data_IF_823693010985
#
_entry.id   IF_823693010985
#
_cell.length_a   1.000
_cell.length_b   1.000
_cell.length_c   1.000
_cell.angle_alpha   90.00
_cell.angle_beta   90.00
_cell.angle_gamma   90.00
#
_symmetry.space_group_name_H-M   'P 1'
#
loop_
_entity.id
_entity.type
_entity.pdbx_description
1 polymer ?
#
# COMPACT_ATOMS: atom_id res chain seq x y z
N UNK A 1 0.57 -34.15 -43.65
CA UNK A 1 -0.65 -34.18 -43.32
C UNK A 1 -0.22 -32.58 -41.98
N UNK A 2 -0.78 -32.12 -41.93
CA UNK A 2 -0.94 -30.79 -40.82
C UNK A 2 -0.01 -29.58 -40.83
N UNK A 3 -0.28 -28.79 -41.05
CA UNK A 3 -0.35 -26.88 -41.05
C UNK A 3 0.20 -26.86 -39.11
N UNK A 4 0.42 -25.86 -39.17
CA UNK A 4 0.27 -24.64 -37.97
C UNK A 4 1.68 -24.58 -37.05
N UNK A 5 2.62 -23.49 -37.66
CA UNK A 5 2.00 -22.31 -37.54
C UNK A 5 0.93 -21.97 -35.85
N UNK A 6 2.11 -21.37 -34.93
CA UNK A 6 0.81 -20.43 -33.96
C UNK A 6 2.61 -20.58 -32.96
N UNK A 7 2.48 -19.30 -32.46
CA UNK A 7 2.50 -17.81 -32.72
C UNK A 7 3.20 -16.97 -31.66
N UNK A 8 3.78 -15.81 -32.63
CA UNK A 8 4.51 -14.92 -31.24
C UNK A 8 3.69 -14.47 -30.55
N UNK A 9 3.51 -14.53 -29.41
CA UNK A 9 3.04 -14.13 -28.49
C UNK A 9 3.63 -12.53 -28.49
N UNK A 10 3.27 -12.02 -28.70
CA UNK A 10 3.15 -9.81 -28.97
C UNK A 10 2.75 -10.37 -27.32
N UNK A 11 3.44 -9.72 -26.42
CA UNK A 11 3.22 -9.45 -25.28
C UNK A 11 2.88 -7.88 -25.52
N UNK A 12 1.54 -7.66 -25.56
CA UNK A 12 1.25 -6.19 -25.54
C UNK A 12 1.27 -5.50 -24.34
N UNK A 13 2.40 -4.83 -24.35
CA UNK A 13 2.74 -4.01 -23.15
C UNK A 13 1.27 -2.50 -22.78
N UNK A 14 0.38 -3.03 -22.51
CA UNK A 14 -0.75 -2.51 -22.69
C UNK A 14 0.13 -0.91 -22.16
N UNK A 15 -0.40 -0.13 -22.96
CA UNK A 15 0.20 1.49 -23.10
C UNK A 15 -1.12 2.06 -22.61
N UNK A 16 -1.56 1.42 -21.05
CA UNK A 16 -2.85 2.20 -20.44
C UNK A 16 -3.04 2.58 -19.13
N UNK A 17 -1.68 1.92 -18.28
CA UNK A 17 -2.01 2.03 -16.88
C UNK A 17 -1.69 3.66 -16.40
N UNK A 18 -2.51 3.99 -16.00
CA UNK A 18 -2.30 5.44 -15.28
C UNK A 18 -1.10 5.84 -14.21
N UNK A 19 -0.06 6.04 -14.46
CA UNK A 19 1.18 5.85 -13.39
C UNK A 19 1.38 7.34 -13.07
N UNK A 20 2.06 7.57 -11.70
CA UNK A 20 2.10 8.77 -10.88
C UNK A 20 2.83 9.68 -12.14
N UNK A 21 3.26 9.31 -12.97
CA UNK A 21 4.09 10.37 -13.61
C UNK A 21 3.30 10.94 -14.52
N UNK A 22 2.79 10.07 -15.52
CA UNK A 22 1.16 10.07 -16.05
C UNK A 22 0.53 11.27 -15.49
N UNK A 23 -0.55 10.78 -14.31
CA UNK A 23 -1.27 11.79 -13.66
C UNK A 23 -0.34 12.56 -12.95
N UNK A 24 0.61 13.09 -13.31
CA UNK A 24 1.19 14.34 -12.64
C UNK A 24 1.73 15.53 -13.47
N UNK A 25 2.26 14.72 -14.32
CA UNK A 25 2.28 15.48 -16.33
C UNK A 25 0.69 15.67 -16.47
N UNK A 26 -0.47 14.91 -16.56
CA UNK A 26 -1.43 15.02 -16.60
C UNK A 26 -2.76 16.25 -15.49
N UNK A 27 -2.17 16.73 -14.79
CA UNK A 27 -2.67 17.81 -13.51
C UNK A 27 -1.88 18.64 -14.17
N UNK A 28 -0.28 18.57 -14.19
CA UNK A 28 0.19 19.84 -14.70
C UNK A 28 -0.83 20.50 -16.20
N UNK A 29 -0.56 19.58 -16.94
CA UNK A 29 -1.56 19.99 -18.30
C UNK A 29 -2.61 20.76 -18.02
N UNK A 30 -3.42 20.46 -17.16
CA UNK A 30 -4.81 20.96 -17.07
C UNK A 30 -4.97 22.10 -16.02
N UNK A 31 -3.97 22.05 -14.96
CA UNK A 31 -3.76 23.48 -14.37
C UNK A 31 -2.88 25.03 -15.40
N UNK A 32 -2.30 23.89 -16.36
CA UNK A 32 -1.99 25.01 -17.26
C UNK A 32 -3.19 25.74 -18.24
N UNK A 33 -3.85 24.73 -18.66
CA UNK A 33 -4.95 25.11 -19.29
C UNK A 33 -6.03 26.03 -18.50
N UNK A 34 -6.22 25.83 -17.22
CA UNK A 34 -7.15 26.54 -16.34
C UNK A 34 -6.25 27.97 -16.17
N UNK A 35 -5.19 27.80 -16.22
CA UNK A 35 -4.44 29.45 -16.25
C UNK A 35 -4.30 30.18 -17.72
N UNK A 36 -4.47 29.44 -18.47
CA UNK A 36 -4.15 30.28 -19.77
C UNK A 36 -5.48 30.87 -20.47
N UNK A 37 -7.03 30.13 -19.69
CA UNK A 37 -7.88 30.56 -20.04
C UNK A 37 -8.40 32.19 -18.75
N UNK A 38 -7.75 31.88 -17.30
CA UNK A 38 -7.90 32.87 -16.88
C UNK A 38 -7.06 34.40 -17.71
N UNK A 39 -5.92 33.71 -17.80
CA UNK A 39 -5.34 34.88 -18.61
C UNK A 39 -5.89 35.53 -19.50
N UNK A 40 -6.29 35.03 -20.74
CA UNK A 40 -7.62 35.25 -21.63
C UNK A 40 -8.45 36.30 -21.27
N UNK A 41 -9.08 35.59 -20.61
CA UNK A 41 -10.59 36.58 -19.71
C UNK A 41 -10.33 37.41 -19.45
N UNK A 42 -9.11 37.63 -18.33
CA UNK A 42 -8.63 39.03 -17.82
C UNK A 42 -8.28 39.82 -18.91
N UNK A 43 -7.43 39.71 -20.25
CA UNK A 43 -7.54 40.16 -21.21
C UNK A 43 -8.29 40.97 -21.89
N UNK A 44 -9.57 40.17 -22.21
CA UNK A 44 -10.71 40.66 -22.65
C UNK A 44 -11.66 41.30 -21.93
N UNK A 45 -11.91 41.13 -20.74
CA UNK A 45 -13.18 41.23 -19.67
C UNK A 45 -12.20 42.36 -19.04
N UNK A 46 -10.85 42.64 -18.94
CA UNK A 46 -10.21 43.80 -17.78
C UNK A 46 -10.64 43.09 -16.44
N UNK A 47 -11.06 42.03 -15.88
CA UNK A 47 -10.68 41.60 -14.65
C UNK A 47 -10.70 40.63 -14.57
N UNK A 48 -10.56 39.81 -13.00
CA UNK A 48 -10.09 38.50 -13.05
C UNK A 48 -11.52 37.80 -13.32
N UNK A 49 -11.88 36.52 -13.89
CA UNK A 49 -12.35 35.51 -14.38
C UNK A 49 -13.74 35.26 -12.60
N UNK A 50 -14.83 35.63 -12.03
CA UNK A 50 -15.01 34.83 -10.70
C UNK A 50 -15.57 33.16 -11.14
N UNK A 51 -16.24 32.55 -9.86
CA UNK A 51 -16.63 31.51 -10.14
C UNK A 51 -17.41 30.83 -11.47
N UNK A 52 -18.27 32.00 -11.34
CA UNK A 52 -19.85 32.12 -12.12
C UNK A 52 -19.12 32.04 -13.85
N UNK A 53 -18.00 33.15 -14.12
CA UNK A 53 -17.25 32.95 -15.58
C UNK A 53 -16.74 31.56 -15.57
N UNK A 54 -16.26 31.30 -14.78
CA UNK A 54 -15.19 30.22 -15.24
C UNK A 54 -16.30 28.73 -15.90
N UNK A 55 -17.15 28.51 -14.95
CA UNK A 55 -18.27 27.44 -15.25
C UNK A 55 -19.24 27.96 -16.34
N UNK A 56 -19.26 29.30 -16.88
CA UNK A 56 -20.00 29.71 -18.36
C UNK A 56 -19.08 29.08 -19.09
N UNK A 57 -18.04 28.32 -19.46
CA UNK A 57 -17.21 28.12 -20.49
C UNK A 57 -17.43 26.34 -20.26
N UNK A 58 -17.68 26.11 -21.08
CA UNK A 58 -18.30 24.39 -21.16
C UNK A 58 -16.73 23.56 -21.10
N UNK A 59 -15.74 24.33 -21.72
CA UNK A 59 -14.63 23.52 -21.76
C UNK A 59 -13.82 23.82 -20.33
N UNK A 60 -14.12 25.13 -20.31
CA UNK A 60 -13.63 24.77 -18.65
C UNK A 60 -13.74 23.78 -17.47
N UNK A 61 -15.31 24.16 -17.89
CA UNK A 61 -16.31 23.05 -16.56
C UNK A 61 -15.45 21.86 -16.57
N UNK A 62 -15.40 21.21 -18.42
CA UNK A 62 -14.27 19.91 -18.26
C UNK A 62 -12.72 19.76 -17.89
N UNK A 63 -12.06 20.77 -17.94
CA UNK A 63 -10.80 21.02 -17.52
C UNK A 63 -10.98 20.59 -16.12
N UNK A 64 -11.72 21.53 -15.33
CA UNK A 64 -11.74 21.25 -13.53
C UNK A 64 -12.42 19.76 -13.13
N UNK A 65 -12.90 19.08 -13.95
CA UNK A 65 -13.53 18.06 -13.14
C UNK A 65 -12.70 17.04 -13.99
N UNK A 66 -12.28 16.91 -14.96
CA UNK A 66 -10.62 15.97 -15.50
C UNK A 66 -9.51 16.55 -14.08
N UNK A 67 -9.40 17.93 -14.34
CA UNK A 67 -8.45 18.29 -12.70
C UNK A 67 -8.68 17.72 -11.47
N UNK A 68 -10.13 17.52 -10.89
CA UNK A 68 -10.39 17.18 -9.82
C UNK A 68 -10.34 15.76 -9.79
N UNK A 69 -10.74 14.78 -10.93
CA UNK A 69 -10.74 13.72 -11.42
C UNK A 69 -8.79 13.23 -10.91
N UNK A 70 -8.26 13.58 -11.77
CA UNK A 70 -6.99 13.24 -11.67
C UNK A 70 -5.96 13.46 -10.76
N UNK A 71 -6.46 14.75 -9.89
CA UNK A 71 -5.90 14.64 -8.20
C UNK A 71 -6.21 13.72 -7.49
N UNK A 72 -7.59 13.02 -7.53
CA UNK A 72 -8.04 12.35 -6.65
C UNK A 72 -7.38 11.01 -6.93
N UNK A 73 -7.55 10.72 -8.78
CA UNK A 73 -6.77 9.40 -9.12
C UNK A 73 -5.50 9.49 -8.26
N UNK A 74 -4.45 10.34 -8.47
CA UNK A 74 -3.19 10.58 -8.13
C UNK A 74 -2.94 10.83 -6.34
N UNK A 75 -3.94 10.79 -5.65
CA UNK A 75 -3.86 10.57 -4.13
C UNK A 75 -4.29 9.26 -4.03
N UNK A 76 -5.25 8.62 -4.82
CA UNK A 76 -5.31 7.05 -4.22
C UNK A 76 -4.05 6.19 -4.35
N UNK A 77 -3.16 6.56 -5.57
CA UNK A 77 -2.19 6.21 -6.48
C UNK A 77 -1.49 6.24 -5.09
N UNK A 78 -0.97 7.36 -4.95
CA UNK A 78 0.11 7.37 -3.72
C UNK A 78 0.04 7.23 -2.47
N UNK A 79 -1.35 6.95 -1.72
CA UNK A 79 -1.79 6.31 -1.04
C UNK A 79 -2.19 4.52 -0.82
N UNK A 80 -2.24 3.82 -2.34
CA UNK A 80 -1.86 2.90 -2.59
C UNK A 80 -0.15 2.13 -2.35
N UNK A 81 0.26 2.88 -3.58
CA UNK A 81 2.11 2.96 -3.75
C UNK A 81 3.06 3.21 -2.51
N UNK A 82 3.00 4.72 -2.10
CA UNK A 82 3.44 5.45 -1.73
C UNK A 82 3.40 5.99 0.01
N UNK A 83 2.31 5.66 0.67
CA UNK A 83 1.92 5.56 1.77
C UNK A 83 1.99 4.37 2.81
N UNK A 84 2.39 3.80 3.86
CA UNK A 84 1.96 2.68 4.12
C UNK A 84 0.46 2.97 4.73
N UNK A 85 -0.28 2.71 4.29
CA UNK A 85 -1.89 1.69 4.71
C UNK A 85 -1.64 1.59 5.98
N UNK A 86 -2.30 1.12 6.41
CA UNK A 86 -2.47 0.44 7.98
C UNK A 86 -1.95 -0.81 7.80
N UNK A 87 -2.05 -1.19 6.33
CA UNK A 87 -2.01 -3.36 5.84
C UNK A 87 -0.12 -2.97 5.96
N UNK A 88 0.86 -1.51 5.39
CA UNK A 88 1.74 -1.74 5.16
C UNK A 88 2.49 -1.75 6.89
N UNK A 89 1.53 -0.75 7.76
CA UNK A 89 2.78 -0.27 8.84
C UNK A 89 2.26 -2.29 9.25
N UNK A 90 1.21 -2.94 9.59
CA UNK A 90 1.24 -4.45 10.28
C UNK A 90 1.92 -4.87 9.48
N UNK A 91 1.89 -5.12 8.20
CA UNK A 91 2.93 -5.65 7.61
C UNK A 91 4.40 -5.55 7.83
N UNK A 92 4.66 -4.44 7.95
CA UNK A 92 5.71 -4.39 9.06
C UNK A 92 6.30 -4.50 10.09
N UNK A 93 5.48 -4.11 11.37
CA UNK A 93 5.60 -4.67 12.20
C UNK A 93 5.68 -5.99 12.02
N UNK A 94 4.66 -6.81 11.57
CA UNK A 94 4.92 -8.60 11.57
C UNK A 94 5.90 -8.60 10.98
N UNK A 95 6.61 -8.59 10.23
CA UNK A 95 8.31 -9.03 9.79
C UNK A 95 9.08 -8.24 10.82
N UNK A 96 8.98 -7.30 11.73
CA UNK A 96 9.66 -6.91 12.58
C UNK A 96 9.39 -8.03 13.73
N UNK A 97 8.28 -8.20 14.19
CA UNK A 97 7.74 -8.94 15.31
C UNK A 97 8.47 -10.89 14.70
N UNK A 98 8.55 -11.51 13.82
CA UNK A 98 9.36 -12.53 13.01
C UNK A 98 10.31 -12.57 13.75
N UNK A 99 11.04 -11.29 13.00
CA UNK A 99 12.60 -11.21 13.71
C UNK A 99 12.51 -11.10 15.12
N UNK A 100 12.54 -10.58 15.66
CA UNK A 100 12.81 -10.26 17.15
C UNK A 100 12.12 -11.78 18.10
N UNK A 101 11.07 -12.31 17.70
CA UNK A 101 10.93 -13.97 17.89
C UNK A 101 11.70 -14.52 18.00
N UNK A 102 12.46 -14.78 16.40
CA UNK A 102 13.47 -15.46 15.78
C UNK A 102 15.05 -15.59 16.51
N UNK A 103 15.45 -14.18 16.74
CA UNK A 103 16.19 -13.89 17.90
C UNK A 103 16.20 -14.28 19.64
N UNK A 104 15.46 -13.95 19.65
CA UNK A 104 14.95 -14.83 21.46
C UNK A 104 15.03 -15.95 21.59
N UNK A 105 14.15 -16.75 20.41
CA UNK A 105 14.61 -18.43 20.45
C UNK A 105 15.75 -18.42 20.58
N UNK A 106 16.89 -17.96 19.06
CA UNK A 106 18.55 -18.28 19.37
C UNK A 106 19.06 -17.96 20.20
N UNK A 107 18.50 -16.83 21.46
CA UNK A 107 19.46 -16.88 22.57
C UNK A 107 18.92 -17.63 23.48
N UNK A 108 17.70 -17.97 23.73
CA UNK A 108 16.79 -19.04 24.52
C UNK A 108 17.67 -21.26 24.57
N UNK A 109 18.42 -20.98 23.15
CA UNK A 109 18.77 -22.12 22.57
C UNK A 109 20.40 -22.11 22.78
N UNK A 110 21.11 -20.46 22.73
CA UNK A 110 22.17 -20.56 22.71
C UNK A 110 22.14 -20.68 24.58
N UNK A 111 21.65 -20.53 25.46
CA UNK A 111 21.66 -21.04 26.92
C UNK A 111 21.62 -22.27 27.04
N UNK A 112 20.63 -23.03 26.04
CA UNK A 112 20.34 -24.35 26.80
C UNK A 112 21.65 -25.28 25.83
N UNK A 113 22.50 -24.95 24.80
CA UNK A 113 23.01 -25.51 24.57
C UNK A 113 25.12 -25.06 25.53
N UNK A 114 24.98 -23.99 25.78
CA UNK A 114 26.17 -23.67 26.64
C UNK A 114 25.36 -24.52 28.18
N UNK A 115 24.68 -24.40 28.45
CA UNK A 115 24.36 -25.22 29.89
C UNK A 115 24.78 -27.17 30.19
N UNK A 116 24.22 -26.75 28.30
CA UNK A 116 24.65 -29.01 28.26
C UNK A 116 26.29 -28.71 28.35
N UNK A 117 26.84 -27.85 27.26
CA UNK A 117 28.38 -27.88 27.43
C UNK A 117 29.27 -27.92 28.54
N UNK A 118 28.95 -27.22 29.57
CA UNK A 118 29.65 -26.54 30.80
C UNK A 118 28.98 -28.07 32.22
N UNK A 119 27.97 -28.35 32.12
CA UNK A 119 27.17 -29.00 33.13
C UNK A 119 27.57 -30.37 32.75
N UNK A 120 27.17 -30.55 31.23
CA UNK A 120 27.21 -32.16 30.90
C UNK A 120 25.68 -32.36 31.01
N UNK A 121 24.53 -31.78 31.50
CA UNK A 121 23.24 -32.44 31.56
C UNK A 121 21.99 -31.34 30.78
N UNK A 122 21.21 -32.14 30.77
CA UNK A 122 19.90 -31.06 30.02
C UNK A 122 19.67 -30.45 31.47
N UNK A 123 19.17 -29.14 30.73
CA UNK A 123 18.77 -27.80 31.57
C UNK A 123 17.29 -28.22 31.97
N UNK A 124 16.72 -28.10 33.43
CA UNK A 124 15.93 -28.16 34.60
C UNK A 124 14.90 -26.97 34.61
N UNK A 125 14.26 -27.15 34.96
CA UNK A 125 12.71 -25.84 35.17
C UNK A 125 13.35 -24.72 36.12
N UNK A 126 14.34 -25.39 36.84
CA UNK A 126 14.88 -24.85 38.03
C UNK A 126 16.12 -23.83 37.12
N UNK A 127 16.97 -24.31 36.80
CA UNK A 127 18.26 -23.48 36.28
C UNK A 127 17.54 -22.63 34.97
N UNK A 128 16.34 -22.53 34.45
CA UNK A 128 15.81 -21.84 33.76
C UNK A 128 15.77 -20.20 34.08
N UNK A 129 15.84 -19.85 35.80
CA UNK A 129 15.75 -18.65 36.01
C UNK A 129 16.54 -17.45 35.48
N UNK A 130 17.92 -17.63 35.13
CA UNK A 130 18.57 -16.37 34.42
C UNK A 130 18.07 -16.36 32.97
N UNK A 131 17.48 -16.90 32.41
CA UNK A 131 16.61 -16.72 31.06
C UNK A 131 15.01 -16.55 31.08
N UNK A 132 14.10 -16.24 32.30
CA UNK A 132 13.52 -15.37 32.78
C UNK A 132 12.53 -14.51 31.68
N UNK A 133 13.14 -13.31 31.84
CA UNK A 133 13.15 -12.02 30.91
C UNK A 133 12.74 -12.81 29.43
N UNK A 134 13.88 -13.24 28.38
CA UNK A 134 14.13 -13.27 27.75
C UNK A 134 13.05 -14.30 26.75
N UNK A 135 12.82 -15.45 27.89
CA UNK A 135 11.22 -16.59 27.51
C UNK A 135 9.61 -15.86 27.72
N UNK A 136 9.84 -14.61 28.75
CA UNK A 136 8.24 -14.08 28.96
C UNK A 136 8.09 -12.58 27.08
N UNK A 137 9.55 -12.58 26.85
CA UNK A 137 9.95 -11.74 25.54
C UNK A 137 9.25 -12.86 24.46
N UNK A 138 9.63 -13.63 24.38
CA UNK A 138 9.24 -14.49 23.44
C UNK A 138 7.94 -14.96 23.40
N UNK A 139 7.48 -15.43 24.80
CA UNK A 139 5.65 -15.64 24.52
C UNK A 139 4.92 -14.39 24.17
N UNK A 140 5.31 -13.06 24.77
CA UNK A 140 4.80 -11.58 24.72
C UNK A 140 4.99 -11.29 22.73
N UNK A 141 6.41 -12.00 22.23
CA UNK A 141 5.91 -11.63 20.53
C UNK A 141 5.33 -12.69 20.34
N UNK A 142 5.37 -13.69 20.49
CA UNK A 142 4.65 -15.12 19.73
C UNK A 142 3.13 -14.44 20.04
N UNK A 143 2.62 -13.92 21.02
CA UNK A 143 0.86 -13.88 21.28
C UNK A 143 0.64 -12.17 20.18
N UNK A 144 1.84 -11.35 20.37
CA UNK A 144 2.13 -10.10 19.31
C UNK A 144 1.78 -10.64 17.77
N UNK A 145 2.39 -11.76 17.33
CA UNK A 145 2.52 -12.08 15.88
C UNK A 145 1.30 -12.39 15.84
N UNK A 146 0.35 -13.31 16.83
CA UNK A 146 -0.96 -14.27 16.44
C UNK A 146 -2.21 -12.86 16.58
N UNK A 147 -1.94 -11.81 17.03
CA UNK A 147 -2.59 -10.73 17.03
C UNK A 147 -2.63 -9.87 15.75
N UNK A 148 -1.40 -10.01 15.53
CA UNK A 148 -1.15 -8.75 14.08
C UNK A 148 -1.41 -9.72 12.29
N UNK A 149 -1.27 -10.93 12.91
CA UNK A 149 -2.15 -12.19 12.19
C UNK A 149 -3.57 -12.38 11.74
N UNK A 150 -4.35 -12.16 12.65
CA UNK A 150 -5.60 -12.17 12.99
C UNK A 150 -6.39 -10.99 12.25
N UNK A 151 -5.50 -9.38 12.65
CA UNK A 151 -5.83 -8.16 12.17
C UNK A 151 -5.69 -8.25 10.82
N UNK A 152 -4.56 -8.93 10.04
CA UNK A 152 -4.48 -8.72 8.67
C UNK A 152 -5.49 -9.62 8.11
N UNK A 153 -5.88 -10.63 8.44
CA UNK A 153 -6.91 -11.58 7.90
C UNK A 153 -8.33 -10.96 7.87
N UNK A 154 -8.61 -10.16 9.35
CA UNK A 154 -9.53 -9.37 9.27
C UNK A 154 -9.90 -7.99 7.71
N UNK A 155 -8.61 -7.77 7.82
CA UNK A 155 -8.29 -6.72 7.03
C UNK A 155 -8.60 -7.45 5.42
N UNK A 156 -8.44 -8.06 4.93
CA UNK A 156 -8.55 -9.02 3.35
C UNK A 156 -10.12 -9.33 3.57
N UNK A 157 -10.57 -9.44 4.43
CA UNK A 157 -12.52 -9.92 3.96
C UNK A 157 -12.47 -8.10 4.09
N UNK A 158 -12.47 -7.28 4.75
CA UNK A 158 -13.38 -5.60 4.33
C UNK A 158 -12.82 -5.48 3.02
N UNK A 159 -12.13 -5.71 1.81
CA UNK A 159 -11.73 -5.43 0.72
C UNK A 159 -12.35 -6.23 -0.34
N UNK A 160 -13.19 -7.10 0.00
CA UNK A 160 -13.63 -8.50 -0.62
C UNK A 160 -14.97 -8.28 -0.94
N UNK A 161 -15.95 -7.06 -0.59
CA UNK A 161 -17.00 -6.77 -0.33
C UNK A 161 -17.55 -5.18 -1.44
N UNK A 162 -16.78 -5.51 -3.20
CA UNK A 162 -17.54 -5.07 -3.76
C UNK A 162 -17.94 -5.72 -5.12
N UNK A 163 -19.32 -5.88 -4.64
CA UNK A 163 -19.64 -6.30 -6.17
C UNK A 163 -20.20 -7.51 -7.04
N UNK A 164 -21.25 -8.16 -6.98
CA UNK A 164 -21.58 -9.36 -7.89
C UNK A 164 -22.62 -8.94 -8.52
N UNK A 165 -23.03 -8.28 -9.73
CA UNK A 165 -24.13 -7.95 -10.23
C UNK A 165 -25.33 -9.10 -9.89
N UNK A 166 -26.79 -8.54 -9.63
CA UNK A 166 -27.74 -9.59 -9.81
C UNK A 166 -27.90 -9.72 -10.83
N UNK A 167 -27.96 -10.58 -11.80
CA UNK A 167 -28.67 -10.98 -12.75
C UNK A 167 -30.03 -11.13 -12.84
N UNK A 168 -30.99 -10.53 -13.05
CA UNK A 168 -32.05 -10.56 -12.72
C UNK A 168 -32.68 -11.33 -14.50
N UNK A 169 -33.29 -12.45 -14.19
CA UNK A 169 -34.48 -13.13 -14.99
C UNK A 169 -35.33 -13.19 -14.71
#
# INVERSE_FOLDING_TARGET
>A
MVCQALDQADVSEDPGSPSVSFLTRQIQALKKKVRRFEDQFEQDMKYKPTHNDKYSNPEMIRVMGELASARKRLKVFHHIFNHPSCTSQLLQSLRETRGEKKTRRKVLRQFEDEFYRQTGRICQKEDRSPMKEEYQEYKQLKAKLRLLEVLLSKQEVQLGKQEVPKKHM
#
